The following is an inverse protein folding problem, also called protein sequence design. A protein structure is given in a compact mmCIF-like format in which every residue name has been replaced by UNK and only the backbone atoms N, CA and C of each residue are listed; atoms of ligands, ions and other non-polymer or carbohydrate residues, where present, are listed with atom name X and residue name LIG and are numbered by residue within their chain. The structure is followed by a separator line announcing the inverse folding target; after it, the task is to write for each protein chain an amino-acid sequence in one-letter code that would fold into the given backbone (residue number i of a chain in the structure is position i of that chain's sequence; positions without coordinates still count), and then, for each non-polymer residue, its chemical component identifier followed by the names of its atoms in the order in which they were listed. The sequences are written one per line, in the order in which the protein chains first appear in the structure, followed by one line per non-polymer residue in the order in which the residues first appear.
data_IF_025401022295
#
_entry.id   IF_025401022295
#
_cell.length_a   1.000
_cell.length_b   1.000
_cell.length_c   1.000
_cell.angle_alpha   90.00
_cell.angle_beta   90.00
_cell.angle_gamma   90.00
#
_symmetry.space_group_name_H-M   'P 1'
#
loop_
_entity.id
_entity.type
_entity.pdbx_description
1 polymer ?
#
# COMPACT_ATOMS: atom_id res chain seq x y z
N UNK A 1 -1.28 -33.17 -2.21
CA UNK A 1 -2.37 -31.74 -1.42
C UNK A 1 -2.65 -30.55 -1.88
N UNK A 2 -3.73 -30.46 -2.69
CA UNK A 2 -3.94 -28.84 -3.13
C UNK A 2 -3.76 -28.37 -1.54
N UNK A 3 -2.69 -27.23 -1.96
CA UNK A 3 -2.51 -25.95 -1.28
C UNK A 3 -3.78 -25.16 -1.45
N UNK A 4 -5.05 -24.71 -0.55
CA UNK A 4 -5.80 -23.85 -0.63
C UNK A 4 -5.14 -22.17 -1.06
N UNK A 5 -5.84 -21.80 -1.98
CA UNK A 5 -5.82 -20.83 -2.52
C UNK A 5 -6.33 -19.48 -2.35
N UNK A 6 -5.92 -19.03 -1.21
CA UNK A 6 -6.40 -17.44 -0.72
C UNK A 6 -6.24 -16.78 -2.15
N UNK A 7 -7.59 -15.85 -2.04
CA UNK A 7 -7.24 -14.63 -2.90
C UNK A 7 -6.54 -13.58 -2.50
N UNK A 8 -5.76 -13.12 -3.54
CA UNK A 8 -4.85 -11.75 -3.07
C UNK A 8 -5.07 -10.89 -3.54
N UNK A 9 -4.83 -9.55 -3.29
CA UNK A 9 -4.84 -8.42 -3.72
C UNK A 9 -3.30 -7.76 -4.02
N UNK A 10 -2.80 -7.63 -5.48
CA UNK A 10 -1.76 -6.86 -5.93
C UNK A 10 -1.99 -5.31 -6.17
N UNK A 11 -1.31 -4.65 -5.34
CA UNK A 11 -0.92 -3.29 -5.38
C UNK A 11 0.61 -3.15 -5.71
N UNK A 12 0.31 -1.68 -6.47
CA UNK A 12 1.77 -0.89 -6.63
C UNK A 12 1.84 -0.13 -6.30
N UNK A 13 2.30 0.66 -4.92
CA UNK A 13 2.70 1.54 -4.32
C UNK A 13 3.40 3.14 -5.26
N UNK A 14 2.88 3.91 -5.72
CA UNK A 14 3.67 4.80 -6.68
C UNK A 14 3.80 6.42 -5.70
N UNK A 15 5.01 6.37 -4.99
CA UNK A 15 5.35 7.41 -4.86
C UNK A 15 5.42 8.84 -5.48
N UNK A 16 4.97 10.27 -5.17
CA UNK A 16 5.55 11.58 -5.65
C UNK A 16 6.68 11.87 -6.63
N UNK A 17 7.56 10.83 -6.02
CA UNK A 17 9.27 11.07 -6.54
C UNK A 17 9.43 9.74 -7.52
N UNK A 18 8.21 9.05 -8.14
CA UNK A 18 8.23 8.23 -9.12
C UNK A 18 8.58 6.65 -8.70
N UNK A 19 9.05 7.20 -7.34
CA UNK A 19 9.58 5.19 -7.08
C UNK A 19 7.93 4.48 -7.09
N UNK A 20 8.39 3.27 -6.95
CA UNK A 20 7.03 2.13 -7.04
C UNK A 20 7.75 0.89 -6.41
N UNK A 21 6.93 0.09 -5.44
CA UNK A 21 6.53 -0.82 -4.67
C UNK A 21 5.68 -1.84 -5.05
N UNK A 22 5.35 -2.73 -5.50
CA UNK A 22 4.72 -3.89 -5.77
C UNK A 22 4.20 -4.64 -4.35
N UNK A 23 3.19 -5.37 -3.82
CA UNK A 23 2.84 -5.75 -2.28
C UNK A 23 1.40 -6.25 -2.74
N UNK A 24 1.64 -7.58 -2.22
CA UNK A 24 0.26 -8.54 -2.01
C UNK A 24 0.13 -8.53 -1.25
N UNK A 25 -1.79 -8.21 -0.57
CA UNK A 25 -2.38 -8.61 1.20
C UNK A 25 -3.57 -9.31 0.34
N UNK A 26 -3.93 -10.03 2.17
CA UNK A 26 -5.32 -10.09 1.65
C UNK A 26 -6.55 -9.37 1.71
N UNK A 27 -7.72 -9.50 0.54
CA UNK A 27 -8.94 -8.99 0.50
C UNK A 27 -9.37 -8.26 1.50
N UNK A 28 -9.21 -8.70 2.71
CA UNK A 28 -9.86 -8.69 4.13
C UNK A 28 -9.01 -7.31 4.93
N UNK A 29 -8.04 -7.01 4.10
CA UNK A 29 -7.06 -6.07 4.70
C UNK A 29 -7.53 -5.02 4.51
N UNK A 30 -7.05 -4.47 6.24
CA UNK A 30 -7.84 -2.76 5.95
C UNK A 30 -6.72 -1.46 5.32
N UNK A 31 -7.05 -0.87 5.14
CA UNK A 31 -6.08 0.43 4.02
C UNK A 31 -4.93 0.83 5.49
N UNK A 32 -5.73 0.84 6.85
CA UNK A 32 -5.01 1.06 7.89
C UNK A 32 -4.03 0.62 7.87
N UNK A 33 -3.78 -0.59 7.93
CA UNK A 33 -3.22 -2.04 8.04
C UNK A 33 -2.35 -1.91 6.45
N UNK A 34 -2.65 -1.76 6.14
CA UNK A 34 -2.04 -1.86 4.43
C UNK A 34 -0.64 -0.60 4.64
N UNK A 35 -1.18 0.79 5.36
CA UNK A 35 -0.10 1.59 5.38
C UNK A 35 0.76 1.30 6.43
N UNK A 36 0.40 0.48 7.48
CA UNK A 36 1.30 -0.20 8.40
C UNK A 36 2.56 -0.76 7.51
N UNK A 37 1.95 -2.00 6.68
CA UNK A 37 2.87 -2.95 6.15
C UNK A 37 3.85 -2.66 5.17
N UNK A 38 3.40 -1.52 4.67
CA UNK A 38 4.51 -0.71 3.90
C UNK A 38 5.24 0.57 4.53
N UNK A 39 5.03 0.57 5.31
CA UNK A 39 5.86 1.50 6.34
C UNK A 39 6.73 0.45 7.44
N UNK A 40 6.72 -0.51 7.50
CA UNK A 40 7.29 -1.83 8.26
C UNK A 40 8.15 -2.03 7.40
N UNK A 41 7.85 -2.23 6.25
CA UNK A 41 8.82 -3.18 4.86
C UNK A 41 9.18 -1.87 4.26
N UNK A 42 9.34 -0.50 4.42
CA UNK A 42 9.99 0.78 3.91
C UNK A 42 11.05 0.01 3.30
N UNK A 43 10.98 0.51 1.53
CA UNK A 43 12.59 0.17 1.13
C UNK A 43 13.08 1.11 1.05
N UNK A 44 14.95 0.75 1.86
CA UNK A 44 15.84 1.19 2.07
C UNK A 44 15.86 2.78 1.16
N UNK A 45 15.95 2.16 -0.26
CA UNK A 45 16.28 3.34 -1.19
C UNK A 45 15.08 4.23 -1.50
N UNK A 46 14.41 4.06 -0.44
CA UNK A 46 13.44 5.52 0.09
C UNK A 46 13.43 5.68 1.24
N UNK A 47 14.65 5.56 1.83
CA UNK A 47 14.80 5.87 3.55
C UNK A 47 14.39 7.14 3.67
N UNK A 48 15.69 8.09 2.89
CA UNK A 48 14.86 9.44 3.20
C UNK A 48 13.74 10.01 3.00
N UNK A 49 13.10 9.47 2.27
CA UNK A 49 11.10 9.86 2.13
C UNK A 49 10.37 9.17 3.09
N UNK A 50 10.83 8.13 4.06
CA UNK A 50 10.11 7.45 5.35
C UNK A 50 9.59 8.22 6.17
N UNK A 51 8.15 8.64 6.25
CA UNK A 51 7.53 8.91 7.35
C UNK A 51 7.78 8.67 8.74
N UNK A 52 7.49 9.55 9.73
CA UNK A 52 7.68 9.11 11.01
C UNK A 52 6.61 8.35 11.55
N UNK A 53 5.57 8.26 11.07
CA UNK A 53 4.44 7.28 11.25
C UNK A 53 3.56 6.68 10.28
N UNK A 54 3.05 5.83 10.36
CA UNK A 54 2.20 5.34 8.99
C UNK A 54 0.84 6.27 8.58
N UNK A 55 0.75 6.92 9.73
CA UNK A 55 -0.82 7.85 9.58
C UNK A 55 -0.47 9.28 8.72
N UNK A 56 0.70 9.29 8.76
CA UNK A 56 1.10 10.50 7.59
C UNK A 56 1.20 9.52 5.71
N UNK A 57 0.69 8.37 5.91
CA UNK A 57 0.73 7.94 4.28
C UNK A 57 -0.64 7.86 4.34
N UNK A 58 -1.01 8.40 3.26
CA UNK A 58 -2.36 8.85 2.40
C UNK A 58 -2.22 7.60 1.05
N UNK A 59 -3.22 6.57 0.96
CA UNK A 59 -3.07 5.84 -0.36
C UNK A 59 -4.30 6.67 -1.19
N UNK A 60 -4.09 7.23 -2.48
CA UNK A 60 -5.06 7.28 -2.93
C UNK A 60 -5.22 6.46 -4.69
N UNK A 61 -6.51 6.22 -5.07
CA UNK A 61 -6.69 5.34 -5.97
C UNK A 61 -8.17 6.50 -6.75
N UNK A 62 -7.98 6.37 -7.62
CA UNK A 62 -8.73 6.87 -9.12
C UNK A 62 -9.37 8.29 -8.54
N UNK A 63 -8.02 9.14 -7.78
CA UNK A 63 -8.24 10.71 -7.10
C UNK A 63 -9.12 10.26 -5.93
N UNK A 64 -9.33 9.35 -5.78
CA UNK A 64 -9.90 9.24 -3.69
C UNK A 64 -8.86 8.94 -3.00
N UNK A 65 -8.72 9.32 -1.69
CA UNK A 65 -8.09 9.13 -0.83
C UNK A 65 -8.59 8.20 0.13
N UNK A 66 -8.13 7.41 0.21
CA UNK A 66 -8.84 5.61 0.98
C UNK A 66 -9.09 6.10 2.95
N UNK A 67 -9.77 5.78 3.33
CA UNK A 67 -9.90 5.47 4.68
C UNK A 67 -9.41 4.64 5.60
N UNK A 68 -8.62 4.49 6.76
CA UNK A 68 -8.19 3.54 7.49
C UNK A 68 -9.05 2.41 7.55
N UNK A 69 -10.76 2.40 7.85
CA UNK A 69 -11.70 1.48 8.20
C UNK A 69 -12.10 0.56 7.20
N UNK A 70 -11.42 1.08 5.64
CA UNK A 70 -12.09 0.15 4.43
C UNK A 70 -11.08 -0.63 4.14
N UNK A 71 -11.29 -1.89 3.81
CA UNK A 71 -11.26 -2.96 3.55
C UNK A 71 -10.71 -3.02 1.85
N UNK A 72 -9.37 -3.62 1.20
CA UNK A 72 -9.09 -3.56 0.37
C UNK A 72 -10.51 -4.26 -0.91
N UNK A 73 -10.93 -5.33 -0.25
CA UNK A 73 -12.57 -5.50 -0.89
C UNK A 73 -13.43 -4.35 -1.35
N UNK A 74 -13.58 -3.82 -0.30
CA UNK A 74 -14.85 -3.00 -0.29
C UNK A 74 -14.13 -1.71 -1.16
N UNK A 75 -12.83 -1.33 -1.61
CA UNK A 75 -12.46 -0.50 -2.16
C UNK A 75 -12.56 -1.05 -3.47
N UNK A 76 -13.10 -2.41 -3.69
CA UNK A 76 -13.42 -2.52 -5.04
C UNK A 76 -11.77 -3.23 -6.03
N UNK A 77 -10.82 -3.26 -5.12
CA UNK A 77 -9.52 -3.88 -5.79
C UNK A 77 -10.06 -5.22 -6.34
N UNK A 78 -9.35 -5.65 -7.40
CA UNK A 78 -9.66 -7.33 -7.97
C UNK A 78 -8.34 -7.89 -7.53
N UNK A 79 -9.29 -8.96 -7.36
CA UNK A 79 -8.73 -10.07 -6.34
C UNK A 79 -8.22 -11.62 -7.57
N UNK A 80 -6.97 -11.76 -7.23
CA UNK A 80 -6.28 -13.06 -8.33
C UNK A 80 -6.01 -14.42 -7.27
N UNK A 81 -6.40 -15.29 -7.69
CA UNK A 81 -6.25 -16.35 -6.73
C UNK A 81 -4.61 -17.37 -7.39
N UNK A 82 -3.72 -17.37 -6.60
CA UNK A 82 -2.34 -17.30 -6.64
C UNK A 82 -1.49 -17.66 -7.84
N UNK A 83 -1.61 -18.70 -8.45
CA UNK A 83 -0.63 -19.34 -9.73
C UNK A 83 -1.47 -18.46 -10.91
N UNK A 84 -2.46 -17.34 -10.56
CA UNK A 84 -2.83 -16.64 -11.81
C UNK A 84 -1.22 -15.57 -12.06
N UNK A 85 -0.39 -16.28 -13.14
CA UNK A 85 0.73 -15.20 -13.46
C UNK A 85 0.61 -14.12 -13.87
N UNK A 86 -0.68 -13.59 -14.64
CA UNK A 86 -0.97 -12.66 -15.08
C UNK A 86 -1.88 -11.49 -14.53
N UNK A 87 -1.86 -11.77 -13.32
CA UNK A 87 -2.43 -10.82 -11.81
C UNK A 87 -1.47 -8.95 -12.28
N UNK A 88 -2.76 -8.41 -12.47
CA UNK A 88 -1.58 -6.99 -12.74
C UNK A 88 -2.36 -6.43 -11.37
N UNK A 89 -1.01 -5.94 -11.20
CA UNK A 89 -1.29 -5.01 -10.08
C UNK A 89 -1.68 -3.79 -10.15
N UNK A 90 -2.88 -3.64 -9.23
CA UNK A 90 -3.01 -2.20 -9.18
C UNK A 90 -2.68 -0.96 -8.88
N UNK A 91 -2.51 -0.28 -9.23
CA UNK A 91 -1.03 1.00 -9.21
C UNK A 91 -2.47 1.89 -8.34
N UNK A 92 -1.85 2.51 -7.48
CA UNK A 92 -2.06 3.54 -6.17
C UNK A 92 -1.22 4.66 -5.91
N UNK A 93 -1.50 5.87 -5.90
CA UNK A 93 -0.74 7.13 -5.42
C UNK A 93 -0.17 6.88 -4.11
N UNK A 94 1.00 6.53 -3.44
CA UNK A 94 1.59 6.53 -2.31
C UNK A 94 1.81 8.00 -1.60
N UNK A 95 1.55 9.01 -1.12
CA UNK A 95 1.49 10.10 -1.00
C UNK A 95 1.54 10.45 0.78
N UNK A 96 2.76 11.17 1.14
CA UNK A 96 3.52 11.54 2.76
C UNK A 96 2.61 13.09 3.31
N UNK A 97 1.93 12.86 4.07
CA UNK A 97 1.56 14.59 4.43
C UNK A 97 2.98 15.13 5.20
N UNK A 98 2.53 16.48 4.65
CA UNK A 98 4.02 17.17 5.75
C UNK A 98 4.12 16.96 6.78
N UNK A 99 5.02 17.22 7.74
CA UNK A 99 5.59 16.81 8.63
C UNK A 99 6.02 18.10 8.85
N UNK A 100 6.19 18.78 9.84
CA UNK A 100 7.54 19.65 10.39
C UNK A 100 8.51 18.34 10.75
N UNK A 101 9.39 18.79 10.11
CA UNK A 101 10.93 18.20 10.90
C UNK A 101 10.64 18.76 12.18
N UNK A 102 11.00 17.95 13.44
CA UNK A 102 11.42 18.62 14.82
C UNK A 102 12.83 19.60 14.66
N UNK A 103 13.19 20.65 14.72
CA UNK A 103 14.56 21.16 14.80
C UNK A 103 14.99 20.84 15.76
N UNK A 104 16.38 19.89 14.94
CA UNK A 104 17.44 19.91 16.27
C UNK A 104 17.63 21.15 16.90
N UNK A 105 17.39 21.24 18.22
CA UNK A 105 18.07 22.30 18.79
C UNK A 105 19.34 22.43 20.12
#
# INVERSE_FOLDING_TARGET
PSIPQTPQVSLTFLLVSGHRKSQSFDPETTVGRVKELVWNAWPAHWQDERPPAPSYLRILYLGKILQDDDTLLRVGFPTSLPPASNATPTIVHLSIRPYALPSDD
#
